data_IF_263245500657
#
_entry.id   IF_263245500657
#
_cell.length_a   1.000
_cell.length_b   1.000
_cell.length_c   1.000
_cell.angle_alpha   90.00
_cell.angle_beta   90.00
_cell.angle_gamma   90.00
#
_symmetry.space_group_name_H-M   'P 1'
#
loop_
_entity.id
_entity.type
_entity.pdbx_description
1 polymer ?
#
# COMPACT_ATOMS: atom_id res chain seq x y z
N UNK A 1 -23.39 -0.59 -49.17
CA UNK A 1 -22.85 -0.82 -47.30
C UNK A 1 -22.39 0.59 -47.10
N UNK A 2 -22.57 0.33 -45.57
CA UNK A 2 -22.35 1.66 -44.98
C UNK A 2 -21.10 1.24 -43.33
N UNK A 3 -20.30 2.18 -44.09
CA UNK A 3 -18.72 2.29 -43.46
C UNK A 3 -19.34 2.47 -41.84
N UNK A 4 -18.61 1.71 -41.35
CA UNK A 4 -18.56 1.74 -39.80
C UNK A 4 -17.49 3.09 -39.11
N UNK A 5 -18.32 3.90 -38.20
CA UNK A 5 -18.06 5.06 -37.49
C UNK A 5 -17.45 4.67 -36.72
N UNK A 6 -15.84 5.65 -36.52
CA UNK A 6 -14.87 5.08 -36.01
C UNK A 6 -15.19 5.59 -34.47
N UNK A 7 -15.12 4.64 -33.27
CA UNK A 7 -15.18 5.02 -31.91
C UNK A 7 -15.17 6.72 -31.60
N UNK A 8 -15.61 7.48 -31.18
CA UNK A 8 -15.10 8.76 -31.28
C UNK A 8 -15.57 8.51 -29.33
N UNK A 9 -14.16 9.41 -28.80
CA UNK A 9 -13.72 9.29 -27.41
C UNK A 9 -14.73 10.60 -26.58
N UNK A 10 -14.86 11.20 -27.37
CA UNK A 10 -16.33 12.40 -26.98
C UNK A 10 -17.49 12.09 -26.72
N UNK A 11 -17.88 11.49 -27.82
CA UNK A 11 -18.99 10.25 -27.73
C UNK A 11 -18.56 9.65 -26.47
N UNK A 12 -18.01 8.43 -26.04
CA UNK A 12 -18.27 7.95 -24.90
C UNK A 12 -18.10 8.56 -23.53
N UNK A 13 -17.37 9.56 -23.68
CA UNK A 13 -17.31 10.36 -22.34
C UNK A 13 -18.73 11.04 -22.20
N UNK A 14 -19.52 11.59 -23.04
CA UNK A 14 -20.77 11.92 -23.09
C UNK A 14 -21.97 10.62 -22.67
N UNK A 15 -21.82 10.08 -23.69
CA UNK A 15 -22.64 8.33 -22.41
C UNK A 15 -22.17 8.01 -21.56
N UNK A 16 -20.93 8.36 -20.52
CA UNK A 16 -20.71 7.85 -19.39
C UNK A 16 -21.54 8.94 -18.54
N UNK A 17 -21.18 10.07 -18.85
CA UNK A 17 -21.78 11.17 -17.79
C UNK A 17 -23.51 11.15 -18.06
N UNK A 18 -24.48 10.76 -18.66
CA UNK A 18 -25.82 10.29 -18.89
C UNK A 18 -26.36 9.45 -18.66
N UNK A 19 -25.30 7.99 -18.57
CA UNK A 19 -25.37 6.88 -17.64
C UNK A 19 -25.27 7.13 -15.70
N UNK A 20 -24.20 7.66 -15.78
CA UNK A 20 -23.92 8.17 -14.27
C UNK A 20 -24.91 9.07 -13.88
N UNK A 21 -25.69 9.83 -14.88
CA UNK A 21 -26.68 11.09 -14.43
C UNK A 21 -27.99 9.93 -14.17
N UNK A 22 -28.05 9.38 -14.86
CA UNK A 22 -29.54 8.55 -15.27
C UNK A 22 -29.32 7.43 -13.56
N UNK A 23 -28.16 6.77 -13.42
CA UNK A 23 -28.04 6.09 -12.29
C UNK A 23 -27.94 6.66 -10.74
N UNK A 24 -28.23 8.21 -10.60
CA UNK A 24 -28.25 8.79 -10.07
C UNK A 24 -29.88 9.03 -9.79
N UNK A 25 -30.09 9.61 -10.84
CA UNK A 25 -31.92 9.70 -10.76
C UNK A 25 -33.08 8.70 -10.34
N UNK A 26 -32.21 7.22 -10.91
CA UNK A 26 -32.72 6.40 -10.41
C UNK A 26 -33.29 6.08 -9.17
N UNK A 27 -31.86 6.15 -8.56
CA UNK A 27 -31.51 5.84 -7.02
C UNK A 27 -32.11 6.75 -6.16
N UNK A 28 -32.02 8.09 -6.51
CA UNK A 28 -33.09 9.63 -5.95
C UNK A 28 -34.70 8.91 -6.23
N UNK A 29 -34.74 8.56 -7.36
CA UNK A 29 -36.77 8.03 -7.27
C UNK A 29 -36.51 6.62 -6.70
N UNK A 30 -35.94 5.85 -6.39
CA UNK A 30 -36.00 4.44 -5.40
C UNK A 30 -36.12 5.02 -3.74
N UNK A 31 -35.08 6.19 -3.59
CA UNK A 31 -35.10 6.72 -2.18
C UNK A 31 -36.33 7.56 -2.16
N UNK A 32 -36.62 8.33 -3.10
CA UNK A 32 -38.82 8.89 -3.22
C UNK A 32 -39.36 7.90 -2.87
N UNK A 33 -39.84 7.22 -3.44
CA UNK A 33 -40.53 5.79 -3.55
C UNK A 33 -40.65 5.29 -2.19
N UNK A 34 -39.41 5.18 -1.61
CA UNK A 34 -39.19 4.15 -0.27
C UNK A 34 -40.09 5.55 0.96
N UNK A 35 -39.28 6.70 0.26
CA UNK A 35 -40.02 7.61 1.59
C UNK A 35 -40.87 8.09 1.48
N UNK A 36 -41.80 7.99 0.30
CA UNK A 36 -43.47 7.93 0.37
C UNK A 36 -44.01 6.92 1.06
N UNK A 37 -43.36 5.63 0.78
CA UNK A 37 -44.28 4.50 1.08
C UNK A 37 -43.97 4.07 2.46
N UNK A 38 -42.91 4.97 2.84
CA UNK A 38 -42.61 5.32 4.78
C UNK A 38 -44.01 6.01 5.58
N UNK A 39 -44.10 7.59 4.21
CA UNK A 39 -44.81 8.58 4.82
C UNK A 39 -46.12 8.05 4.98
N UNK A 40 -46.36 6.73 4.11
CA UNK A 40 -48.11 6.49 3.97
C UNK A 40 -48.47 5.26 5.37
N UNK A 41 -47.00 4.91 5.48
CA UNK A 41 -47.53 3.86 6.44
C UNK A 41 -47.77 4.82 8.10
N UNK A 42 -46.59 5.97 8.09
CA UNK A 42 -46.99 6.72 9.47
C UNK A 42 -48.39 7.17 9.47
N UNK A 43 -49.67 7.13 8.63
CA UNK A 43 -50.85 7.31 9.18
C UNK A 43 -51.48 6.06 9.84
N UNK A 44 -50.69 5.46 10.11
CA UNK A 44 -51.11 4.14 11.01
C UNK A 44 -50.26 3.64 11.96
N UNK A 45 -50.30 4.41 13.33
CA UNK A 45 -49.42 4.80 14.25
C UNK A 45 -49.31 3.04 14.89
N UNK A 46 -48.10 2.28 15.55
CA UNK A 46 -47.55 2.06 16.31
C UNK A 46 -46.14 1.07 16.33
N UNK A 47 -45.36 0.82 17.25
CA UNK A 47 -43.77 1.60 17.83
C UNK A 47 -43.11 0.70 17.15
N UNK A 48 -42.31 0.87 16.27
CA UNK A 48 -41.60 -0.47 16.00
C UNK A 48 -40.04 0.06 15.96
N UNK A 49 -40.00 1.57 16.41
CA UNK A 49 -38.77 2.23 15.97
C UNK A 49 -37.71 1.96 16.76
N UNK A 50 -38.25 1.99 18.40
CA UNK A 50 -37.35 1.19 19.56
C UNK A 50 -36.19 -0.17 19.38
N UNK A 51 -37.39 -1.22 19.19
CA UNK A 51 -36.71 -2.87 18.69
C UNK A 51 -35.95 -2.32 17.71
N UNK A 52 -35.83 -1.60 16.62
CA UNK A 52 -34.84 -1.76 15.39
C UNK A 52 -33.37 -0.82 15.91
N UNK A 53 -33.46 -0.42 16.64
CA UNK A 53 -32.60 0.61 17.07
C UNK A 53 -31.64 -0.01 18.51
N UNK A 54 -32.35 -0.82 19.30
CA UNK A 54 -31.55 -1.97 19.89
C UNK A 54 -30.86 -3.03 19.32
N UNK A 55 -31.37 -3.70 17.90
CA UNK A 55 -30.73 -4.48 17.16
C UNK A 55 -29.51 -3.76 16.51
N UNK A 56 -30.19 -2.81 16.07
CA UNK A 56 -28.76 -1.65 15.61
C UNK A 56 -27.67 -1.39 16.60
N UNK A 57 -28.33 -1.36 17.53
CA UNK A 57 -26.67 -1.22 18.58
C UNK A 57 -26.27 -2.63 19.14
N UNK A 58 -26.66 -3.51 19.13
CA UNK A 58 -26.32 -4.85 19.75
C UNK A 58 -25.52 -5.55 18.32
N UNK A 59 -25.60 -5.14 17.04
CA UNK A 59 -25.12 -5.41 15.91
C UNK A 59 -24.08 -4.79 15.94
N UNK A 60 -24.33 -3.28 15.99
CA UNK A 60 -22.74 -2.50 16.31
C UNK A 60 -21.68 -3.52 17.17
N UNK A 61 -22.40 -3.34 18.21
CA UNK A 61 -21.33 -3.97 19.44
C UNK A 61 -20.97 -5.18 19.79
N UNK A 62 -21.28 -5.89 18.51
CA UNK A 62 -21.05 -7.40 17.65
C UNK A 62 -19.95 -7.44 16.99
N UNK A 63 -19.87 -6.20 15.92
CA UNK A 63 -18.99 -6.04 15.47
C UNK A 63 -17.81 -5.78 15.77
N UNK A 64 -17.98 -4.74 16.54
CA UNK A 64 -16.89 -3.78 17.51
C UNK A 64 -16.28 -4.92 18.51
N UNK A 65 -17.02 -6.25 19.21
CA UNK A 65 -16.40 -7.11 19.30
C UNK A 65 -15.60 -7.79 18.71
N UNK A 66 -16.02 -8.35 17.51
CA UNK A 66 -15.19 -8.78 16.61
C UNK A 66 -14.19 -8.43 15.77
N UNK A 67 -13.89 -6.80 16.00
CA UNK A 67 -13.22 -6.30 15.79
C UNK A 67 -12.07 -6.10 16.92
N UNK A 68 -12.43 -6.21 18.04
CA UNK A 68 -11.38 -6.47 18.85
C UNK A 68 -10.64 -7.55 19.49
N UNK A 69 -11.61 -8.88 19.01
CA UNK A 69 -10.83 -10.14 18.50
C UNK A 69 -9.83 -10.72 17.99
N UNK A 70 -9.43 -9.86 17.03
CA UNK A 70 -8.02 -9.49 15.91
C UNK A 70 -7.23 -9.52 16.31
N UNK A 71 -6.19 -9.85 17.60
CA UNK A 71 -5.53 -9.28 18.00
C UNK A 71 -4.09 -9.07 17.07
N UNK A 72 -4.17 -9.59 15.34
CA UNK A 72 -3.61 -9.80 14.30
C UNK A 72 -4.00 -9.17 13.29
N UNK A 73 -4.93 -8.65 13.10
CA UNK A 73 -4.93 -7.73 12.09
C UNK A 73 -3.94 -6.92 11.01
N UNK A 74 -2.74 -6.96 11.38
CA UNK A 74 -1.42 -6.69 10.85
C UNK A 74 -0.28 -7.42 11.16
N UNK A 75 -0.22 -8.93 11.28
CA UNK A 75 0.15 -9.25 11.89
C UNK A 75 1.15 -10.22 10.32
N UNK A 76 0.86 -10.12 9.48
CA UNK A 76 0.68 -10.40 8.21
C UNK A 76 0.99 -9.56 7.34
N UNK A 77 0.75 -8.07 7.57
CA UNK A 77 0.63 -6.99 6.77
C UNK A 77 1.83 -6.71 6.74
N UNK A 78 2.69 -6.15 5.77
CA UNK A 78 3.89 -5.59 5.06
C UNK A 78 4.11 -3.98 5.92
N UNK A 79 5.02 -3.41 6.25
CA UNK A 79 5.52 -2.60 7.10
C UNK A 79 6.73 -1.70 6.41
N UNK A 80 6.52 -0.92 5.72
CA UNK A 80 7.39 0.20 5.19
C UNK A 80 7.51 1.39 5.70
N UNK A 81 8.50 2.55 5.43
CA UNK A 81 8.51 3.11 5.99
C UNK A 81 7.82 4.11 4.95
N UNK A 82 6.98 5.42 5.14
CA UNK A 82 6.29 6.12 3.82
C UNK A 82 7.31 7.57 3.65
N UNK A 83 7.38 7.63 2.23
CA UNK A 83 8.18 9.02 2.18
C UNK A 83 7.32 10.10 2.57
N UNK A 84 7.91 10.96 3.05
CA UNK A 84 7.11 12.30 3.38
C UNK A 84 6.64 12.93 1.93
N UNK A 85 5.48 13.48 2.18
CA UNK A 85 4.56 14.40 0.88
C UNK A 85 5.73 15.36 -0.39
N UNK A 86 6.46 15.78 0.86
CA UNK A 86 7.01 16.75 -0.08
C UNK A 86 8.47 15.75 -0.95
N UNK A 87 8.89 14.84 -0.05
CA UNK A 87 9.56 13.94 -0.91
C UNK A 87 8.76 13.35 -2.33
N UNK A 88 7.87 12.80 -2.04
CA UNK A 88 6.93 12.38 -3.39
C UNK A 88 6.52 13.29 -3.96
N UNK A 89 5.95 14.78 -3.64
CA UNK A 89 5.95 15.50 -4.97
C UNK A 89 7.75 15.71 -5.71
N UNK A 90 8.57 15.61 -5.06
CA UNK A 90 10.03 16.29 -5.60
C UNK A 90 10.08 14.92 -6.54
N UNK A 91 9.84 13.43 -6.04
CA UNK A 91 10.30 12.47 -7.05
C UNK A 91 9.38 11.94 -8.04
N UNK A 92 7.98 12.80 -8.10
CA UNK A 92 7.18 13.04 -8.96
C UNK A 92 7.56 13.71 -10.05
N UNK A 93 7.92 15.64 -9.46
CA UNK A 93 8.86 16.02 -10.59
C UNK A 93 9.81 15.78 -11.07
N UNK A 94 10.96 14.43 -10.79
CA UNK A 94 12.01 14.15 -11.05
C UNK A 94 11.49 13.54 -12.14
N UNK A 95 11.05 12.62 -11.84
CA UNK A 95 9.85 10.86 -12.94
C UNK A 95 9.61 11.80 -14.19
N UNK A 96 8.86 13.16 -14.08
CA UNK A 96 8.51 13.67 -15.12
C UNK A 96 9.41 14.43 -16.28
N UNK A 97 10.97 14.40 -15.61
CA UNK A 97 11.75 14.94 -16.60
C UNK A 97 11.86 14.00 -17.79
N UNK A 98 12.13 14.59 -19.09
CA UNK A 98 12.55 13.80 -19.98
C UNK A 98 13.43 12.80 -19.75
N UNK A 99 13.71 11.75 -20.28
CA UNK A 99 15.06 10.26 -20.31
C UNK A 99 15.83 10.88 -20.96
N UNK A 100 16.91 11.43 -20.55
CA UNK A 100 18.36 11.70 -21.80
C UNK A 100 18.45 10.02 -22.28
N UNK A 101 18.54 10.66 -24.02
CA UNK A 101 18.88 9.34 -24.60
C UNK A 101 20.53 9.50 -24.59
N UNK A 102 21.34 8.74 -24.13
CA UNK A 102 22.84 8.87 -24.33
C UNK A 102 23.33 8.40 -25.51
N UNK A 103 24.21 8.71 -26.41
CA UNK A 103 25.02 7.62 -27.42
C UNK A 103 24.68 6.22 -26.93
N UNK A 104 25.49 4.95 -27.93
CA UNK A 104 24.75 4.08 -27.43
C UNK A 104 26.14 3.05 -26.90
N UNK A 105 27.43 3.82 -26.78
CA UNK A 105 28.65 3.38 -25.96
C UNK A 105 28.16 4.00 -24.28
N UNK A 106 27.51 5.12 -23.97
CA UNK A 106 27.09 5.70 -22.36
C UNK A 106 26.11 4.97 -22.41
N UNK A 107 24.98 4.28 -22.91
CA UNK A 107 24.07 3.14 -22.86
C UNK A 107 24.31 2.12 -22.19
N UNK A 108 25.48 1.62 -22.84
CA UNK A 108 26.31 0.51 -22.33
C UNK A 108 26.93 0.53 -21.09
N UNK A 109 27.69 1.57 -20.84
CA UNK A 109 27.87 1.54 -19.45
C UNK A 109 27.29 2.29 -18.26
N UNK A 110 25.72 2.55 -18.93
CA UNK A 110 24.72 2.62 -17.72
C UNK A 110 24.06 1.56 -17.17
N UNK A 111 23.93 0.57 -18.64
CA UNK A 111 23.34 -1.43 -18.60
C UNK A 111 24.36 -2.12 -17.86
N UNK A 112 25.55 -1.94 -17.68
CA UNK A 112 27.31 -2.54 -16.66
C UNK A 112 26.39 -2.52 -15.62
N UNK A 113 25.84 -3.69 -14.54
CA UNK A 113 25.95 -3.55 -13.40
C UNK A 113 27.43 -3.01 -12.80
N UNK A 114 27.43 -1.96 -12.47
CA UNK A 114 29.34 -1.88 -11.77
C UNK A 114 29.62 -3.29 -11.17
N UNK A 115 30.42 -3.53 -11.63
CA UNK A 115 31.52 -4.78 -11.13
C UNK A 115 31.99 -4.45 -9.96
N UNK A 116 32.15 -5.09 -9.44
CA UNK A 116 32.51 -5.00 -7.70
C UNK A 116 33.92 -4.65 -8.12
N UNK A 117 34.48 -3.73 -7.32
CA UNK A 117 35.65 -3.01 -7.46
C UNK A 117 37.05 -3.99 -6.71
N UNK A 118 37.79 -3.99 -7.38
CA UNK A 118 39.10 -4.66 -6.20
C UNK A 118 38.54 -4.41 -4.58
N UNK A 119 38.77 -2.97 -4.29
CA UNK A 119 38.88 -2.05 -2.84
C UNK A 119 36.96 -2.35 -2.47
N UNK A 120 36.45 -2.64 -2.97
CA UNK A 120 34.88 -2.91 -2.31
C UNK A 120 33.70 -2.15 -2.65
N UNK A 121 34.93 -0.88 -3.20
CA UNK A 121 33.96 0.15 -3.43
C UNK A 121 32.92 0.34 -4.38
N UNK A 122 31.42 0.71 -4.13
CA UNK A 122 30.63 0.93 -5.04
C UNK A 122 30.98 2.66 -5.55
N UNK A 123 31.89 3.02 -6.20
CA UNK A 123 31.94 4.53 -6.48
C UNK A 123 31.64 4.24 -8.21
N UNK A 124 30.41 4.94 -7.99
CA UNK A 124 29.89 5.56 -9.43
C UNK A 124 30.02 7.21 -9.42
N UNK A 125 31.52 7.47 -10.17
CA UNK A 125 32.31 8.83 -10.09
C UNK A 125 31.45 9.92 -10.88
N UNK A 126 31.00 9.36 -11.80
CA UNK A 126 30.19 9.70 -12.88
C UNK A 126 28.12 9.10 -13.00
N UNK A 127 27.63 9.90 -12.23
CA UNK A 127 26.39 10.03 -12.48
C UNK A 127 26.14 10.38 -10.78
N UNK A 128 24.88 11.91 -11.27
CA UNK A 128 23.88 12.39 -9.96
C UNK A 128 22.75 11.45 -9.77
N UNK A 129 22.51 10.00 -10.57
CA UNK A 129 21.79 8.58 -9.99
C UNK A 129 22.61 7.76 -9.36
N UNK A 130 23.04 7.69 -8.15
CA UNK A 130 23.48 7.05 -7.22
C UNK A 130 22.40 5.53 -6.97
N UNK A 131 22.11 5.11 -7.87
CA UNK A 131 20.84 3.87 -8.00
C UNK A 131 22.08 2.90 -7.62
N UNK A 132 22.20 3.03 -5.66
CA UNK A 132 22.94 1.46 -4.85
C UNK A 132 21.71 1.15 -5.03
N UNK A 133 22.10 -0.04 -6.07
CA UNK A 133 21.08 -1.23 -6.12
C UNK A 133 21.61 -2.66 -4.93
N UNK A 134 22.76 -2.39 -4.58
CA UNK A 134 23.21 -3.47 -3.33
C UNK A 134 24.50 -2.49 -2.53
N UNK A 135 23.88 -2.53 -1.43
CA UNK A 135 24.48 -1.96 -0.19
C UNK A 135 25.40 -3.10 0.10
N UNK A 136 26.97 -3.18 -0.12
CA UNK A 136 27.84 -4.34 0.54
C UNK A 136 27.62 -4.56 1.78
N UNK A 137 27.38 -3.56 2.53
CA UNK A 137 27.59 -3.76 4.00
C UNK A 137 26.14 -4.08 5.05
N UNK A 138 25.18 -4.06 3.95
CA UNK A 138 23.93 -4.33 4.65
C UNK A 138 22.99 -5.70 3.93
N UNK A 139 23.49 -7.08 4.95
CA UNK A 139 22.75 -8.37 4.45
C UNK A 139 21.30 -8.89 5.07
N UNK A 140 20.83 -9.71 4.75
CA UNK A 140 19.42 -9.74 5.10
C UNK A 140 19.15 -10.38 5.78
N UNK A 141 18.99 -9.63 7.06
CA UNK A 141 18.33 -10.97 8.15
C UNK A 141 18.56 -12.45 8.49
N UNK A 142 19.44 -13.12 8.82
CA UNK A 142 19.55 -14.32 9.09
C UNK A 142 19.03 -15.02 10.49
N UNK A 143 17.82 -16.25 10.64
CA UNK A 143 17.51 -16.60 11.67
C UNK A 143 18.39 -16.75 12.04
N UNK A 144 18.46 -16.76 13.88
CA UNK A 144 19.15 -17.32 14.77
C UNK A 144 19.54 -18.84 14.91
N UNK A 145 19.93 -19.43 15.14
CA UNK A 145 20.35 -21.30 15.72
C UNK A 145 19.28 -21.25 16.77
N UNK A 146 18.09 -22.15 16.35
CA UNK A 146 17.36 -22.43 17.66
C UNK A 146 17.02 -23.90 17.72
N UNK A 147 17.27 -24.83 18.68
CA UNK A 147 17.26 -26.46 19.00
C UNK A 147 15.58 -26.63 19.42
N UNK A 148 15.58 -27.92 19.74
CA UNK A 148 14.69 -29.31 19.84
C UNK A 148 13.96 -28.55 21.08
N UNK A 149 15.14 -28.60 21.67
CA UNK A 149 14.86 -28.26 23.30
C UNK A 149 14.15 -26.79 23.84
N UNK A 150 14.26 -26.22 23.01
CA UNK A 150 13.41 -24.93 23.20
C UNK A 150 11.89 -24.82 23.13
N UNK A 151 11.55 -23.94 23.98
CA UNK A 151 10.08 -23.87 23.72
C UNK A 151 9.81 -22.64 22.63
N UNK A 152 8.55 -23.03 22.32
CA UNK A 152 8.15 -22.22 21.01
C UNK A 152 8.36 -20.48 21.50
N UNK A 153 8.18 -19.99 22.30
CA UNK A 153 7.48 -19.11 23.27
C UNK A 153 9.74 -18.28 22.93
N UNK A 154 10.34 -19.00 23.12
CA UNK A 154 12.05 -18.63 23.05
C UNK A 154 12.23 -18.84 22.30
N UNK A 155 11.81 -19.60 21.01
CA UNK A 155 12.05 -19.62 19.63
C UNK A 155 11.67 -17.80 19.25
N UNK A 156 10.48 -17.80 19.30
CA UNK A 156 10.09 -16.42 19.27
C UNK A 156 10.36 -15.08 19.48
N UNK A 157 10.87 -15.28 20.99
CA UNK A 157 11.93 -14.28 22.02
C UNK A 157 13.08 -14.06 21.17
N UNK A 158 13.73 -15.09 21.15
CA UNK A 158 15.10 -15.00 20.41
C UNK A 158 15.15 -14.35 18.89
N UNK A 159 14.39 -14.65 17.71
CA UNK A 159 13.75 -14.36 16.44
C UNK A 159 13.51 -13.05 16.63
N UNK A 160 12.89 -12.45 17.38
CA UNK A 160 11.96 -11.09 18.08
C UNK A 160 13.52 -10.57 18.39
N UNK A 161 14.30 -10.60 19.14
CA UNK A 161 15.50 -9.95 19.96
C UNK A 161 16.93 -9.99 18.15
N UNK A 162 17.17 -11.23 17.90
CA UNK A 162 17.42 -10.56 16.85
C UNK A 162 17.32 -9.81 15.55
N UNK A 163 16.39 -9.70 15.08
CA UNK A 163 15.21 -8.80 14.67
C UNK A 163 15.04 -7.40 14.75
N UNK A 164 15.33 -7.05 15.90
CA UNK A 164 15.83 -5.51 16.66
C UNK A 164 16.97 -5.64 16.66
N UNK A 165 18.11 -6.14 16.36
CA UNK A 165 19.58 -5.97 16.82
C UNK A 165 19.26 -5.25 15.19
N UNK A 166 19.05 -6.15 14.21
CA UNK A 166 19.49 -6.33 13.17
C UNK A 166 18.78 -4.47 12.36
N UNK A 167 17.61 -4.82 12.77
CA UNK A 167 17.29 -3.19 12.56
C UNK A 167 17.49 -2.29 12.81
N UNK A 168 17.88 -2.15 14.49
CA UNK A 168 18.96 -1.58 14.91
C UNK A 168 20.45 -0.92 13.99
N UNK A 169 20.97 -2.07 13.75
CA UNK A 169 22.63 -1.79 12.72
C UNK A 169 22.29 -1.36 11.40
N UNK A 170 20.91 -1.34 10.72
CA UNK A 170 20.94 -0.79 9.37
C UNK A 170 20.07 0.55 9.60
N UNK A 171 19.34 0.97 10.76
CA UNK A 171 19.22 2.10 11.43
C UNK A 171 20.41 3.05 11.71
N UNK A 172 21.42 2.05 12.38
CA UNK A 172 22.72 3.33 12.29
C UNK A 172 23.51 3.85 11.18
N UNK A 173 23.58 2.60 10.02
CA UNK A 173 24.41 3.18 8.92
C UNK A 173 23.80 3.93 8.09
N UNK A 174 23.07 4.90 8.91
CA UNK A 174 22.49 6.20 8.00
C UNK A 174 21.79 6.07 7.02
N UNK A 175 21.71 5.31 6.45
CA UNK A 175 20.47 5.18 4.88
C UNK A 175 19.87 5.67 5.17
N UNK A 176 19.46 7.16 5.87
CA UNK A 176 17.98 7.83 6.03
C UNK A 176 17.27 8.62 4.57
N UNK A 177 17.91 8.22 3.48
CA UNK A 177 17.75 8.41 2.64
C UNK A 177 16.25 7.09 1.38
N UNK A 178 16.80 6.09 2.31
CA UNK A 178 17.15 4.71 1.48
C UNK A 178 16.69 3.25 2.73
N UNK A 179 16.39 3.74 3.68
CA UNK A 179 16.01 3.23 4.99
C UNK A 179 14.65 1.97 4.51
N UNK A 180 13.58 2.76 4.08
CA UNK A 180 12.64 2.17 3.22
C UNK A 180 12.87 1.11 2.61
N UNK A 181 14.18 0.45 2.08
CA UNK A 181 14.01 -0.72 1.52
C UNK A 181 13.83 -2.00 1.86
N UNK A 182 13.73 -2.15 3.47
CA UNK A 182 13.49 -3.06 4.17
C UNK A 182 12.20 -3.40 4.80
N UNK A 183 11.43 -4.26 4.70
CA UNK A 183 10.42 -4.67 5.55
C UNK A 183 10.81 -4.40 7.31
N UNK A 184 9.69 -4.20 7.77
CA UNK A 184 10.03 -3.90 9.58
C UNK A 184 9.10 -4.94 10.30
N UNK A 185 8.43 -5.48 9.29
CA UNK A 185 7.84 -6.91 9.97
C UNK A 185 8.51 -7.87 10.56
N UNK A 186 8.69 -8.68 11.09
CA UNK A 186 9.94 -9.79 11.47
C UNK A 186 8.11 -11.11 10.87
N UNK A 187 7.16 -11.02 10.79
CA UNK A 187 5.96 -11.61 10.55
C UNK A 187 5.89 -12.16 9.04
N UNK A 188 6.70 -11.21 7.91
CA UNK A 188 6.48 -11.18 6.58
C UNK A 188 8.21 -11.84 5.89
N UNK A 189 9.10 -11.84 7.35
CA UNK A 189 10.35 -11.97 6.69
C UNK A 189 10.85 -13.44 6.34
#
# INVERSE_FOLDING_TARGET
MRRKIAFSNKKKKAQLLEKRARKRADREQELDAERRYYEELEGISRPVAKEENELKNQVKELDHAKNAQSENKNKLTSQFDKLTKDQLEANKKRAMEPLKRGDSLSMKKLLEVPALGEDGGWSNENSDDQRVVFIPEVDIPVRPPWDYGMSREQVEENEQRYFTEWMKKIEALKLDDKVSLFEKNIEVN
#
